data_IF_535958480923
#
_entry.id   IF_535958480923
#
_cell.length_a   1.000
_cell.length_b   1.000
_cell.length_c   1.000
_cell.angle_alpha   90.00
_cell.angle_beta   90.00
_cell.angle_gamma   90.00
#
_symmetry.space_group_name_H-M   'P 1'
#
loop_
_entity.id
_entity.type
_entity.pdbx_description
1 polymer ?
#
# COMPACT_ATOMS: atom_id res chain seq x y z
N UNK A 1 -22.58 10.64 -4.40
CA UNK A 1 -21.53 10.39 -4.79
C UNK A 1 -20.19 11.49 -5.40
N UNK A 2 -18.95 11.48 -5.18
CA UNK A 2 -18.03 10.62 -5.41
C UNK A 2 -16.92 10.82 -4.53
N UNK A 3 -16.47 9.84 -3.84
CA UNK A 3 -15.25 9.69 -2.83
C UNK A 3 -14.34 8.77 -3.66
N UNK A 4 -13.38 9.33 -4.69
CA UNK A 4 -12.24 8.18 -5.05
C UNK A 4 -11.33 8.92 -4.25
N UNK A 5 -11.52 7.69 -3.15
CA UNK A 5 -10.63 7.39 -2.14
C UNK A 5 -10.28 6.08 -2.20
N UNK A 6 -8.90 6.31 -2.67
CA UNK A 6 -8.07 4.73 -2.55
C UNK A 6 -9.25 4.33 -1.41
N UNK A 7 -9.64 3.44 -1.31
CA UNK A 7 -10.43 2.51 -0.51
C UNK A 7 -9.39 2.07 0.48
N UNK A 8 -9.91 2.28 1.80
CA UNK A 8 -9.11 1.69 2.87
C UNK A 8 -8.64 0.45 2.53
N UNK A 9 -9.76 -0.37 2.11
CA UNK A 9 -8.91 -2.04 1.28
C UNK A 9 -7.92 -1.73 0.63
N UNK A 10 -7.72 -0.56 -0.88
CA UNK A 10 -7.16 -0.70 -1.57
C UNK A 10 -5.34 -0.87 -0.86
N UNK A 11 -5.69 0.61 0.04
CA UNK A 11 -4.31 0.77 0.95
C UNK A 11 -3.87 -0.17 1.45
N UNK A 12 -4.79 -1.28 1.95
CA UNK A 12 -4.80 -2.62 3.20
C UNK A 12 -4.40 -3.75 1.92
N UNK A 13 -4.63 -3.89 1.29
CA UNK A 13 -4.52 -4.93 0.15
C UNK A 13 -2.59 -4.45 -0.11
N UNK A 14 -2.17 -3.44 -0.64
CA UNK A 14 -0.80 -3.26 -1.09
C UNK A 14 0.11 -3.68 0.39
N UNK A 15 -0.55 -3.04 1.69
CA UNK A 15 0.01 -3.19 3.18
C UNK A 15 0.57 -5.13 3.54
N UNK A 16 -0.57 -5.16 3.09
CA UNK A 16 -0.91 -6.87 3.08
C UNK A 16 0.10 -7.75 2.55
N UNK A 17 0.21 -7.14 1.37
CA UNK A 17 1.16 -7.55 0.21
C UNK A 17 2.46 -7.50 0.27
N UNK A 18 2.72 -6.46 0.71
CA UNK A 18 4.02 -5.99 1.57
C UNK A 18 4.49 -7.00 2.86
N UNK A 19 3.56 -6.94 3.96
CA UNK A 19 3.85 -7.59 4.74
C UNK A 19 4.06 -9.09 4.88
N UNK A 20 3.41 -9.74 3.82
CA UNK A 20 3.11 -11.26 3.58
C UNK A 20 5.13 -11.04 2.51
N UNK A 21 5.64 -10.82 2.96
CA UNK A 21 7.05 -11.35 1.79
C UNK A 21 7.01 -11.55 0.49
N UNK A 22 5.94 -11.70 -0.29
CA UNK A 22 5.64 -12.17 -1.60
C UNK A 22 6.13 -11.42 -2.45
N UNK A 23 6.37 -9.92 -2.13
CA UNK A 23 6.87 -8.85 -3.12
C UNK A 23 7.68 -7.93 -2.18
N UNK A 24 8.65 -7.68 -2.66
CA UNK A 24 9.91 -6.60 -2.03
C UNK A 24 8.71 -5.32 -2.29
N UNK A 25 8.74 -4.54 -1.08
CA UNK A 25 8.14 -2.92 -1.33
C UNK A 25 8.45 -2.13 -2.47
N UNK A 26 9.50 -2.80 -2.51
CA UNK A 26 10.00 -1.61 -3.98
C UNK A 26 9.36 -2.27 -5.58
N UNK A 27 9.32 -3.60 -5.76
CA UNK A 27 7.60 -4.21 -6.95
C UNK A 27 6.78 -3.83 -6.51
N UNK A 28 6.42 -3.79 -5.21
CA UNK A 28 4.39 -3.35 -5.24
C UNK A 28 5.09 -1.64 -5.39
N UNK A 29 5.44 -1.31 -4.69
CA UNK A 29 5.45 0.48 -5.40
C UNK A 29 5.63 0.30 -6.44
N UNK A 30 6.24 0.19 -7.58
CA UNK A 30 6.26 0.24 -8.98
C UNK A 30 4.95 -0.13 -9.98
N UNK A 31 4.18 -1.10 -9.39
CA UNK A 31 2.92 -2.65 -9.65
C UNK A 31 1.86 -1.24 -9.45
N UNK A 32 1.78 -1.09 -8.08
CA UNK A 32 0.72 0.21 -7.70
C UNK A 32 0.80 1.39 -7.80
N UNK A 33 1.74 1.74 -8.67
CA UNK A 33 2.50 3.76 -8.72
C UNK A 33 2.24 3.90 -7.38
N UNK A 34 3.06 3.37 -6.51
CA UNK A 34 2.80 4.38 -5.19
C UNK A 34 4.38 4.52 -4.69
N UNK A 35 4.82 5.14 -4.00
CA UNK A 35 6.17 5.51 -3.47
C UNK A 35 6.20 5.09 -2.42
N UNK A 36 7.61 4.32 -1.60
CA UNK A 36 7.91 3.77 -1.10
C UNK A 36 7.71 4.60 0.28
N UNK A 37 7.75 5.96 0.12
CA UNK A 37 7.04 6.71 1.93
C UNK A 37 5.81 6.67 1.84
N UNK A 38 5.11 6.45 0.71
CA UNK A 38 3.46 6.43 1.17
C UNK A 38 3.67 4.82 1.72
N UNK A 39 4.31 3.72 1.38
CA UNK A 39 3.84 2.72 1.78
C UNK A 39 4.31 2.46 3.24
N UNK A 40 5.36 2.80 3.81
CA UNK A 40 5.73 3.01 5.11
C UNK A 40 5.25 4.42 5.49
N UNK A 41 4.49 5.88 5.75
CA UNK A 41 3.35 5.80 6.24
C UNK A 41 2.18 5.51 6.30
N UNK A 42 1.64 4.55 5.55
CA UNK A 42 0.04 3.41 5.77
C UNK A 42 0.90 2.24 6.71
N UNK A 43 1.96 1.93 6.89
CA UNK A 43 2.37 0.60 7.05
C UNK A 43 2.51 1.44 9.09
N UNK A 44 3.20 2.25 8.93
CA UNK A 44 3.05 2.93 10.49
C UNK A 44 1.75 3.56 10.81
N UNK A 45 0.85 3.44 9.97
CA UNK A 45 -0.70 3.78 10.77
C UNK A 45 -1.41 2.74 10.89
N UNK A 46 -1.05 1.50 10.64
CA UNK A 46 -1.85 0.12 10.56
C UNK A 46 -1.15 -0.70 11.05
N UNK A 47 0.08 -0.71 11.89
CA UNK A 47 0.54 -1.73 12.26
C UNK A 47 0.59 -0.59 13.69
#
# INVERSE_FOLDING_TARGET
>A
MTRCKFSAEYKMSIILQGIKEEMSVAELCRNHSISQSQFYKWRSLFL
#
